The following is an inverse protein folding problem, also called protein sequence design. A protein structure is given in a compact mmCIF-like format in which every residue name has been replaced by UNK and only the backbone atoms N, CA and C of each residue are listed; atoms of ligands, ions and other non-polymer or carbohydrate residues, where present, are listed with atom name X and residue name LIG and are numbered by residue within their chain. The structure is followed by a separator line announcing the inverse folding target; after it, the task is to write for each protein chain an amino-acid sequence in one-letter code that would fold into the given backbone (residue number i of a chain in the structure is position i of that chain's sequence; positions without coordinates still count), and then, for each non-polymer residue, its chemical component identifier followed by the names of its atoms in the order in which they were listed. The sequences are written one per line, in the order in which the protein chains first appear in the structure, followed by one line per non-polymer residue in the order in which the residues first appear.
data_IF_501549269721
#
_entry.id   IF_501549269721
#
_cell.length_a   1.000
_cell.length_b   1.000
_cell.length_c   1.000
_cell.angle_alpha   90.00
_cell.angle_beta   90.00
_cell.angle_gamma   90.00
#
_symmetry.space_group_name_H-M   'P 1'
#
loop_
_entity.id
_entity.type
_entity.pdbx_description
1 polymer ?
#
# COMPACT_ATOMS: atom_id res chain seq x y z
N UNK A 1 28.04 -1.39 21.92
CA UNK A 1 27.38 -2.06 21.34
C UNK A 1 25.28 -1.99 21.41
N UNK A 2 25.01 -1.16 20.11
CA UNK A 2 23.94 -0.50 20.58
C UNK A 2 22.80 -0.46 18.69
N UNK A 3 24.18 -0.32 17.57
CA UNK A 3 24.01 0.03 16.49
C UNK A 3 23.42 -1.72 15.78
N UNK A 4 23.41 -2.69 16.30
CA UNK A 4 23.46 -4.36 15.84
C UNK A 4 21.23 -4.40 15.85
N UNK A 5 20.65 -3.61 17.35
CA UNK A 5 19.28 -4.12 17.03
C UNK A 5 18.72 -2.95 16.19
N UNK A 6 19.23 -1.68 15.81
CA UNK A 6 18.39 -0.96 15.24
C UNK A 6 18.37 -1.54 12.86
N UNK A 7 19.53 -2.20 13.17
CA UNK A 7 19.25 -2.22 11.85
C UNK A 7 18.55 -3.83 11.62
N UNK A 8 18.48 -4.60 12.31
CA UNK A 8 17.69 -5.38 12.23
C UNK A 8 16.07 -4.79 12.68
N UNK A 9 15.63 -4.11 13.29
CA UNK A 9 14.51 -3.07 12.86
C UNK A 9 14.08 -2.86 11.48
N UNK A 10 14.93 -1.88 11.41
CA UNK A 10 14.91 -1.57 9.58
C UNK A 10 14.91 -2.43 8.62
N UNK A 11 15.78 -3.84 9.09
CA UNK A 11 15.74 -4.79 7.82
C UNK A 11 14.03 -5.53 8.09
N UNK A 12 13.56 -5.89 8.89
CA UNK A 12 12.52 -6.09 9.27
C UNK A 12 11.09 -5.15 9.01
N UNK A 13 11.30 -3.78 8.65
CA UNK A 13 10.33 -2.98 8.45
C UNK A 13 10.63 -2.94 7.30
N UNK A 14 11.72 -2.93 6.12
CA UNK A 14 11.60 -3.14 4.85
C UNK A 14 11.23 -4.35 4.41
N UNK A 15 11.56 -5.52 4.95
CA UNK A 15 10.35 -6.76 4.89
C UNK A 15 9.51 -6.59 4.65
N UNK A 16 9.08 -5.78 5.36
CA UNK A 16 7.13 -6.09 5.54
C UNK A 16 6.77 -4.87 4.41
N UNK A 17 7.11 -4.19 4.23
CA UNK A 17 6.74 -2.94 3.00
C UNK A 17 6.50 -3.86 1.51
N UNK A 18 7.51 -5.01 1.37
CA UNK A 18 7.99 -5.43 0.20
C UNK A 18 7.02 -6.83 0.06
N UNK A 19 6.92 -7.42 1.29
CA UNK A 19 5.98 -8.61 1.37
C UNK A 19 4.10 -8.10 0.79
N UNK A 20 4.30 -6.58 1.93
CA UNK A 20 2.49 -5.89 1.52
C UNK A 20 2.80 -5.64 0.03
N UNK A 21 3.81 -5.02 -0.88
CA UNK A 21 3.50 -4.54 -2.08
C UNK A 21 3.91 -5.51 -3.03
N UNK A 22 4.32 -6.74 -2.82
CA UNK A 22 4.02 -7.81 -3.81
C UNK A 22 2.91 -8.44 -3.10
N UNK A 23 1.92 -8.15 -2.08
CA UNK A 23 0.45 -8.85 -2.01
C UNK A 23 -0.61 -8.05 -2.46
N UNK A 24 -0.29 -6.80 -2.57
CA UNK A 24 -0.85 -5.72 -3.14
C UNK A 24 -1.09 -6.21 -4.64
N UNK A 25 0.32 -5.93 -5.49
CA UNK A 25 0.56 -6.55 -6.88
C UNK A 25 -0.36 -7.32 -7.11
N UNK A 26 -0.17 -8.75 -6.68
CA UNK A 26 -0.75 -10.17 -6.92
C UNK A 26 -2.64 -10.02 -6.58
N UNK A 27 -2.74 -9.14 -5.64
CA UNK A 27 -4.54 -9.59 -5.69
C UNK A 27 -5.07 -8.75 -6.72
N UNK A 28 -4.81 -7.48 -6.96
CA UNK A 28 -5.46 -6.48 -7.76
C UNK A 28 -5.05 -6.38 -8.88
N UNK A 29 -3.91 -6.74 -8.84
CA UNK A 29 -3.18 -6.45 -10.64
C UNK A 29 -2.80 -5.21 -10.83
N UNK A 30 -1.87 -4.88 -11.70
CA UNK A 30 -1.88 -3.57 -12.23
C UNK A 30 -1.20 -2.46 -11.58
N UNK A 31 -1.01 -2.60 -9.92
CA UNK A 31 -0.18 -1.94 -8.98
C UNK A 31 0.87 -1.69 -9.70
N UNK A 32 1.69 -0.27 -9.71
CA UNK A 32 3.20 -0.43 -9.76
C UNK A 32 3.60 0.69 -8.88
N UNK A 33 4.65 0.17 -8.53
CA UNK A 33 5.53 0.90 -7.54
C UNK A 33 5.80 2.40 -8.03
N UNK A 34 5.46 3.40 -7.62
CA UNK A 34 5.40 5.04 -7.74
C UNK A 34 6.75 5.06 -7.54
N UNK A 35 7.21 4.78 -6.03
CA UNK A 35 7.96 5.57 -5.10
C UNK A 35 8.16 4.33 -4.07
N UNK A 36 9.76 4.41 -2.85
CA UNK A 36 10.35 3.50 -2.27
C UNK A 36 10.25 4.99 -1.50
N UNK A 37 9.94 4.67 -0.18
CA UNK A 37 10.30 5.18 1.39
C UNK A 37 11.33 4.62 2.52
N UNK A 38 12.11 5.05 3.32
CA UNK A 38 12.36 4.70 4.29
C UNK A 38 11.73 3.84 4.83
N UNK A 39 10.55 3.64 5.39
CA UNK A 39 9.21 3.37 6.05
C UNK A 39 8.20 3.19 5.06
N UNK A 40 7.69 3.28 3.97
CA UNK A 40 7.01 3.00 3.30
C UNK A 40 7.03 2.68 1.79
N UNK A 41 5.85 2.17 1.32
CA UNK A 41 6.12 2.41 -0.60
C UNK A 41 5.12 3.39 -0.79
N UNK A 42 4.74 4.07 -2.42
CA UNK A 42 3.44 4.30 -3.01
C UNK A 42 3.36 3.38 -3.81
N UNK A 43 2.24 2.85 -3.96
CA UNK A 43 1.54 1.81 -5.44
C UNK A 43 1.05 2.55 -5.70
N UNK A 44 0.95 2.75 -7.15
CA UNK A 44 0.01 3.36 -8.24
C UNK A 44 -0.94 2.37 -9.53
N UNK A 45 -2.01 2.57 -9.56
CA UNK A 45 -3.03 1.59 -10.71
C UNK A 45 -3.20 3.07 -11.31
N UNK A 46 -3.30 2.95 -12.71
CA UNK A 46 -3.71 4.22 -13.65
C UNK A 46 -4.74 3.02 -14.40
N UNK A 47 -6.18 4.01 -13.83
CA UNK A 47 -7.51 3.16 -14.41
C UNK A 47 -7.81 3.89 -15.91
N UNK A 48 -7.29 4.76 -16.23
CA UNK A 48 -7.27 5.99 -17.75
C UNK A 48 -6.42 6.79 -17.48
N UNK A 49 -6.43 7.63 -18.54
CA UNK A 49 -5.44 8.98 -18.21
C UNK A 49 -5.89 10.02 -17.47
N UNK A 50 -7.22 9.86 -17.00
CA UNK A 50 -7.69 10.72 -16.02
C UNK A 50 -8.10 10.44 -14.77
N UNK A 51 -7.70 9.11 -14.41
CA UNK A 51 -7.77 8.23 -13.33
C UNK A 51 -7.05 7.57 -12.15
N UNK A 52 -6.36 7.49 -11.59
CA UNK A 52 -5.35 6.90 -10.46
C UNK A 52 -6.16 6.52 -9.57
N UNK A 53 -5.24 5.67 -9.08
CA UNK A 53 -5.28 5.07 -7.87
C UNK A 53 -3.98 4.88 -6.93
N UNK A 54 -3.89 5.78 -5.91
CA UNK A 54 -2.23 5.48 -4.94
C UNK A 54 -2.85 4.98 -3.78
N UNK A 55 -1.66 3.81 -3.46
CA UNK A 55 -2.06 3.11 -2.09
C UNK A 55 -0.63 3.74 -1.47
N UNK A 56 -0.32 4.10 -0.57
CA UNK A 56 0.62 4.57 0.27
C UNK A 56 0.45 3.81 1.58
N UNK A 57 1.56 2.59 1.65
CA UNK A 57 1.74 1.77 2.95
C UNK A 57 3.18 3.14 3.48
N UNK A 58 2.92 2.79 5.27
CA UNK A 58 3.46 3.63 5.89
C UNK A 58 3.59 2.66 6.94
N UNK A 59 4.81 1.75 7.22
CA UNK A 59 4.88 1.15 8.66
C UNK A 59 5.05 1.69 9.81
N UNK A 60 6.16 2.37 9.37
CA UNK A 60 5.96 3.64 10.69
C UNK A 60 5.11 4.01 11.29
N UNK A 61 4.56 4.44 11.07
CA UNK A 61 2.85 4.87 11.29
C UNK A 61 1.62 4.05 11.57
N UNK A 62 1.81 2.82 11.36
CA UNK A 62 0.96 1.67 11.01
C UNK A 62 -0.04 1.70 10.18
N UNK A 63 0.04 2.49 9.15
CA UNK A 63 -1.15 2.64 8.19
C UNK A 63 -1.02 2.79 6.96
N UNK A 64 -2.39 2.37 6.43
CA UNK A 64 -2.21 2.11 4.86
C UNK A 64 -3.68 3.35 4.34
N UNK A 65 -3.06 3.93 2.83
CA UNK A 65 -3.81 5.42 2.61
C UNK A 65 -4.15 4.99 1.05
N UNK A 66 -5.51 4.71 0.93
CA UNK A 66 -5.96 4.69 -0.20
C UNK A 66 -6.46 5.85 -0.80
N UNK A 67 -5.82 6.70 -1.99
CA UNK A 67 -6.10 7.97 -2.64
C UNK A 67 -6.70 7.16 -4.11
N UNK A 68 -8.10 8.21 -4.21
CA UNK A 68 -8.85 7.81 -5.18
C UNK A 68 -9.40 9.27 -6.02
N UNK A 69 -9.16 9.88 -6.83
CA UNK A 69 -9.42 10.88 -7.53
C UNK A 69 -9.33 12.23 -6.67
N UNK A 70 -8.25 12.47 -5.75
CA UNK A 70 -8.11 13.17 -4.63
C UNK A 70 -8.77 12.96 -3.83
N UNK A 71 -9.74 12.19 -3.55
CA UNK A 71 -10.10 11.62 -1.65
C UNK A 71 -9.13 10.18 -1.35
N UNK A 72 -9.07 10.70 0.01
CA UNK A 72 -8.11 10.16 0.94
C UNK A 72 -8.43 9.14 1.56
N UNK A 73 -8.78 7.93 1.92
CA UNK A 73 -9.30 6.80 3.14
C UNK A 73 -7.98 6.43 3.66
N UNK A 74 -8.21 6.69 4.82
CA UNK A 74 -6.98 6.48 5.88
C UNK A 74 -7.58 5.30 6.67
N UNK A 75 -6.17 3.90 6.72
CA UNK A 75 -7.16 2.38 7.45
C UNK A 75 -5.73 2.70 8.42
N UNK A 76 -6.14 2.14 9.49
CA UNK A 76 -5.21 1.70 10.04
C UNK A 76 -4.68 0.66 9.76
N UNK A 77 -3.25 -0.17 9.97
CA UNK A 77 -2.88 -1.55 9.97
C UNK A 77 -3.35 -2.49 10.34
N UNK A 78 -4.57 -2.95 9.61
CA UNK A 78 -5.43 -4.36 9.99
C UNK A 78 -4.43 -5.42 9.51
N UNK A 79 -5.29 -6.49 9.28
CA UNK A 79 -5.10 -7.62 8.68
C UNK A 79 -5.09 -7.06 6.77
N UNK A 80 -4.25 -7.82 6.02
CA UNK A 80 -4.22 -7.27 4.36
C UNK A 80 -5.80 -7.95 4.27
N UNK A 81 -6.25 -8.79 4.80
CA UNK A 81 -7.44 -9.21 4.19
C UNK A 81 -8.92 -8.49 4.40
N UNK A 82 -8.29 -7.44 5.44
CA UNK A 82 -9.38 -6.21 5.51
C UNK A 82 -9.23 -5.12 5.08
N UNK A 83 -7.97 -4.79 4.71
CA UNK A 83 -7.07 -3.94 3.67
C UNK A 83 -7.85 -3.75 1.96
N UNK A 84 -7.53 -4.85 1.74
CA UNK A 84 -7.71 -6.01 0.46
C UNK A 84 -9.19 -5.70 -0.23
N UNK A 85 -10.35 -5.89 0.96
CA UNK A 85 -11.73 -5.55 0.74
C UNK A 85 -11.92 -3.92 0.40
N UNK A 86 -11.49 -3.60 1.82
CA UNK A 86 -11.60 -2.32 1.80
C UNK A 86 -10.99 -1.30 0.48
N UNK A 87 -10.15 -1.78 0.09
CA UNK A 87 -9.37 -1.73 -1.25
C UNK A 87 -10.49 -1.65 -2.24
N UNK A 88 -10.95 -2.86 -2.16
CA UNK A 88 -11.87 -3.67 -3.47
C UNK A 88 -13.44 -2.64 -3.33
N UNK A 89 -13.42 -2.28 -2.20
CA UNK A 89 -14.78 -1.06 -2.20
C UNK A 89 -14.47 0.15 -3.19
N UNK A 90 -13.13 0.51 -2.91
CA UNK A 90 -13.32 1.86 -4.43
C UNK A 90 -12.47 1.51 -5.49
N UNK A 91 -12.59 0.35 -5.72
CA UNK A 91 -12.24 -0.39 -6.70
C UNK A 91 -13.31 -0.16 -8.38
N UNK A 92 -13.01 0.56 -9.17
CA UNK A 92 -13.67 0.98 -10.52
C UNK A 92 -13.96 -0.51 -10.77
N UNK A 93 -13.63 -1.41 -11.00
CA UNK A 93 -14.35 -2.51 -11.90
C UNK A 93 -15.33 -3.71 -10.38
N UNK A 94 -15.83 -3.49 -9.55
CA UNK A 94 -16.90 -3.01 -8.77
C UNK A 94 -18.19 -2.79 -9.44
N UNK A 95 -17.95 -1.58 -10.51
CA UNK A 95 -19.34 -1.18 -10.80
C UNK A 95 -19.67 -1.93 -12.13
N UNK A 96 -19.31 -3.07 -12.46
CA UNK A 96 -19.32 -3.71 -14.09
C UNK A 96 -19.90 -4.99 -13.94
N UNK A 97 -20.76 -5.41 -12.44
CA UNK A 97 -21.23 -6.89 -12.60
C UNK A 97 -23.01 -6.10 -11.87
#
# INVERSE_FOLDING_TARGET
MTERVDILGETMIQTMIQIWAKRIQKVLGDYKVAEWTDYGVILTKTINPSKTIDIILNEKEEKATIVVDEEAYMYPRQNLDDFEEKLWEHHPERTLN
#
